data_IF_586821868547
#
_entry.id   IF_586821868547
#
_cell.length_a   1.000
_cell.length_b   1.000
_cell.length_c   1.000
_cell.angle_alpha   90.00
_cell.angle_beta   90.00
_cell.angle_gamma   90.00
#
_symmetry.space_group_name_H-M   'P 1'
#
loop_
_entity.id
_entity.type
_entity.pdbx_description
1 polymer ?
#
# COMPACT_ATOMS: atom_id res chain seq x y z
N UNK A 1 13.24 16.38 9.41
CA UNK A 1 13.33 16.63 7.95
C UNK A 1 12.11 16.98 7.21
N UNK A 2 10.85 16.52 8.09
CA UNK A 2 9.57 17.55 7.62
C UNK A 2 8.72 17.07 5.86
N UNK A 3 9.01 15.76 5.70
CA UNK A 3 9.15 15.97 3.86
C UNK A 3 7.43 15.80 3.63
N UNK A 4 6.61 15.41 4.55
CA UNK A 4 5.33 15.55 4.71
C UNK A 4 4.60 16.33 5.70
N UNK A 5 4.89 17.26 6.36
CA UNK A 5 4.80 17.65 7.13
C UNK A 5 3.46 18.50 7.29
N UNK A 6 2.05 18.56 7.97
CA UNK A 6 0.90 18.96 7.92
C UNK A 6 0.13 17.90 7.02
N UNK A 7 0.56 16.93 6.29
CA UNK A 7 -0.46 16.34 5.29
C UNK A 7 -1.01 15.27 6.21
N UNK A 8 -1.97 14.45 5.74
CA UNK A 8 -2.93 13.30 6.98
C UNK A 8 -3.09 12.39 5.32
N UNK A 9 -2.51 11.40 5.84
CA UNK A 9 -2.47 9.92 4.91
C UNK A 9 -3.35 9.03 6.03
N UNK A 10 -3.99 8.68 4.82
CA UNK A 10 -4.50 7.07 5.60
C UNK A 10 -3.80 5.89 4.88
N UNK A 11 -3.59 4.84 5.74
CA UNK A 11 -3.01 3.84 5.33
C UNK A 11 -3.38 2.50 6.05
N UNK A 12 -3.75 1.56 4.87
CA UNK A 12 -4.31 0.39 5.07
C UNK A 12 -3.43 -0.89 5.35
N UNK A 13 -4.08 -1.91 6.00
CA UNK A 13 -3.20 -2.75 6.38
C UNK A 13 -2.18 -2.17 7.40
N UNK A 14 -1.88 -1.08 8.50
CA UNK A 14 -0.87 -0.77 8.61
C UNK A 14 -0.65 -1.41 10.04
N UNK A 15 -1.20 -2.10 10.88
CA UNK A 15 -1.00 -3.23 11.94
C UNK A 15 0.16 -3.71 11.62
N UNK A 16 0.71 -4.10 10.44
CA UNK A 16 1.86 -5.40 10.46
C UNK A 16 2.83 -4.54 9.44
N UNK A 17 3.97 -5.11 8.63
CA UNK A 17 4.94 -5.52 7.61
C UNK A 17 5.08 -3.64 7.19
N UNK A 18 4.81 -3.50 5.90
CA UNK A 18 5.31 -2.47 4.88
C UNK A 18 4.39 -1.26 5.46
N UNK A 19 2.75 -1.42 5.91
CA UNK A 19 1.83 -0.69 6.04
C UNK A 19 2.28 0.65 7.61
N UNK A 20 2.90 -0.88 8.56
CA UNK A 20 3.36 -0.27 9.83
C UNK A 20 4.58 0.83 9.54
N UNK A 21 5.72 0.21 8.64
CA UNK A 21 6.91 0.82 8.29
C UNK A 21 6.20 2.25 7.96
N UNK A 22 5.49 2.61 6.82
CA UNK A 22 4.46 3.80 6.29
C UNK A 22 4.30 4.45 6.93
N UNK A 23 3.39 3.95 8.14
CA UNK A 23 2.71 4.88 9.30
C UNK A 23 3.68 5.39 10.31
N UNK A 24 5.04 4.68 10.45
CA UNK A 24 6.15 5.23 11.40
C UNK A 24 7.02 6.32 10.75
N UNK A 25 7.04 5.97 9.35
CA UNK A 25 7.70 6.86 8.46
C UNK A 25 7.47 8.42 8.39
N UNK A 26 5.90 8.37 7.81
CA UNK A 26 5.27 9.46 7.46
C UNK A 26 4.91 10.43 8.86
N UNK A 27 4.84 9.67 9.80
CA UNK A 27 4.68 10.56 11.21
C UNK A 27 6.07 10.75 11.55
N UNK A 28 6.79 10.02 11.56
CA UNK A 28 8.48 11.14 11.88
C UNK A 28 8.69 12.33 10.81
N UNK A 29 8.17 12.00 9.66
CA UNK A 29 8.61 12.53 8.63
C UNK A 29 7.51 14.29 8.83
N UNK A 30 6.50 13.91 9.84
CA UNK A 30 5.29 15.27 10.33
C UNK A 30 3.94 15.20 9.45
N UNK A 31 3.73 13.58 9.04
CA UNK A 31 2.36 13.86 8.91
C UNK A 31 1.33 13.22 10.12
N UNK A 32 0.42 13.40 9.91
CA UNK A 32 -0.86 13.06 10.54
C UNK A 32 -1.19 11.61 10.06
N UNK A 33 -1.66 10.65 10.77
CA UNK A 33 -2.12 9.29 9.77
C UNK A 33 -3.58 8.64 10.55
N UNK A 34 -3.87 8.07 9.75
CA UNK A 34 -4.79 7.21 10.43
C UNK A 34 -4.74 5.58 9.68
N UNK A 35 -4.67 5.10 10.87
CA UNK A 35 -3.95 3.61 10.28
C UNK A 35 -5.61 2.96 10.20
N UNK A 36 -5.33 1.89 9.18
CA UNK A 36 -6.81 0.78 9.22
C UNK A 36 -5.92 -0.48 9.08
N UNK A 37 -7.14 -1.35 9.62
CA UNK A 37 -6.59 -2.71 9.77
C UNK A 37 -7.34 -3.31 10.45
N UNK A 38 -7.38 -5.06 9.53
CA UNK A 38 -8.68 -5.86 10.42
C UNK A 38 -7.74 -6.34 11.67
N UNK A 39 -6.48 -6.10 12.37
CA UNK A 39 -6.34 -6.68 13.41
C UNK A 39 -6.12 -5.38 14.84
N UNK A 40 -7.24 -4.99 15.18
CA UNK A 40 -8.08 -3.97 16.30
C UNK A 40 -6.33 -4.01 16.78
N UNK A 41 -6.15 -4.66 17.58
CA UNK A 41 -5.02 -4.56 18.94
C UNK A 41 -3.70 -4.14 18.88
N UNK A 42 -2.99 -5.11 17.31
CA UNK A 42 -1.96 -4.50 16.66
C UNK A 42 -2.17 -3.03 16.31
N UNK A 43 -3.16 -2.52 15.72
CA UNK A 43 -3.70 -1.31 15.34
C UNK A 43 -3.40 -0.56 16.25
N UNK A 44 -4.44 -0.49 17.41
CA UNK A 44 -4.07 0.19 18.74
C UNK A 44 -2.98 0.41 19.07
N UNK A 45 -2.48 -0.65 18.97
CA UNK A 45 -0.88 -0.51 19.61
C UNK A 45 0.02 0.29 18.78
N UNK A 46 0.21 0.33 17.58
CA UNK A 46 0.62 1.27 16.62
C UNK A 46 0.39 2.72 17.09
N UNK A 47 -0.88 3.16 17.01
CA UNK A 47 -1.92 4.07 17.24
C UNK A 47 -1.07 4.87 18.79
N UNK A 48 -1.00 4.07 19.15
CA UNK A 48 -0.05 4.62 20.95
C UNK A 48 1.01 4.77 20.98
N UNK A 49 2.03 4.01 20.30
CA UNK A 49 3.35 3.77 19.89
C UNK A 49 3.61 5.47 19.09
N UNK A 50 2.69 5.82 18.15
CA UNK A 50 2.76 7.33 17.00
C UNK A 50 2.34 8.47 18.35
N UNK A 51 1.25 8.81 18.61
CA UNK A 51 0.73 9.47 20.03
C UNK A 51 0.17 10.60 19.35
N UNK A 52 -0.06 11.21 18.98
CA UNK A 52 -1.42 12.26 18.78
C UNK A 52 -1.40 12.37 17.36
N UNK A 53 -0.05 12.26 16.56
CA UNK A 53 -0.13 12.14 15.31
C UNK A 53 -0.87 11.29 14.50
N UNK A 54 -1.49 10.44 15.53
CA UNK A 54 -2.24 9.18 15.20
C UNK A 54 -3.53 8.59 15.39
N UNK A 55 -4.55 7.60 14.49
CA UNK A 55 -5.82 7.64 15.06
C UNK A 55 -5.44 5.98 14.41
N UNK A 56 -6.26 5.29 14.96
CA UNK A 56 -6.76 3.29 14.60
C UNK A 56 -8.12 3.62 14.49
N UNK A 57 -8.38 2.76 13.08
CA UNK A 57 -10.22 2.91 12.98
C UNK A 57 -9.89 1.21 12.10
N UNK A 58 -10.50 0.51 12.66
CA UNK A 58 -10.77 -1.27 12.41
C UNK A 58 -11.58 -1.33 11.24
N UNK A 59 -10.82 -1.47 9.84
CA UNK A 59 -11.56 -1.51 8.54
C UNK A 59 -11.07 -3.10 8.04
N UNK A 60 -12.19 -3.79 7.36
CA UNK A 60 -11.89 -4.66 6.12
C UNK A 60 -11.84 -3.69 4.61
N UNK A 61 -10.88 -3.95 4.05
CA UNK A 61 -10.99 -2.93 3.32
C UNK A 61 -12.02 -3.16 1.97
N UNK A 62 -12.56 -4.13 1.89
CA UNK A 62 -13.13 -5.35 1.34
C UNK A 62 -14.74 -5.42 1.31
N UNK A 63 -14.59 -4.09 2.75
CA UNK A 63 -16.32 -3.62 3.16
C UNK A 63 -16.32 -1.77 2.31
N UNK A 64 -17.82 -1.47 1.91
CA UNK A 64 -17.60 -0.32 0.99
C UNK A 64 -17.73 0.67 2.84
N UNK A 65 -18.54 0.21 3.65
CA UNK A 65 -19.28 1.03 5.09
C UNK A 65 -18.04 1.35 5.34
N UNK A 66 -17.00 0.05 5.26
CA UNK A 66 -16.04 0.43 6.28
C UNK A 66 -15.01 1.79 5.59
N UNK A 67 -15.00 1.55 4.35
CA UNK A 67 -14.15 2.79 3.67
C UNK A 67 -15.13 4.34 4.19
N UNK A 68 -16.50 4.17 3.91
CA UNK A 68 -17.12 5.10 4.29
C UNK A 68 -16.94 5.83 6.15
N UNK A 69 -16.51 4.89 6.68
CA UNK A 69 -16.06 4.79 8.02
C UNK A 69 -15.31 5.58 8.05
N UNK A 70 -13.85 4.66 7.84
CA UNK A 70 -12.04 5.41 7.83
C UNK A 70 -12.37 7.03 7.22
N UNK A 71 -12.79 7.10 6.00
CA UNK A 71 -12.62 8.46 5.51
C UNK A 71 -13.37 9.66 6.42
N UNK A 72 -14.71 9.36 6.65
CA UNK A 72 -15.22 10.03 7.60
C UNK A 72 -14.47 10.37 8.95
N UNK A 73 -14.24 9.53 9.80
CA UNK A 73 -13.34 9.65 10.97
C UNK A 73 -11.97 10.15 10.07
N UNK A 74 -11.19 10.08 9.40
CA UNK A 74 -10.09 10.95 8.85
C UNK A 74 -10.06 12.33 9.12
N UNK A 75 -11.36 12.12 8.33
CA UNK A 75 -11.97 14.10 8.19
C UNK A 75 -12.22 14.49 9.10
N UNK A 76 -13.31 14.11 10.05
CA UNK A 76 -13.31 14.31 11.59
C UNK A 76 -12.31 14.98 12.33
N UNK A 77 -11.16 13.94 12.62
CA UNK A 77 -9.73 14.10 13.20
C UNK A 77 -8.98 14.90 12.63
N UNK A 78 -8.93 14.99 11.75
CA UNK A 78 -7.71 15.37 10.65
C UNK A 78 -7.81 16.73 10.31
N UNK A 79 -9.39 16.90 9.62
CA UNK A 79 -10.25 17.84 8.96
C UNK A 79 -9.72 17.68 7.30
N UNK A 80 -8.83 16.58 6.90
CA UNK A 80 -9.06 16.65 5.42
C UNK A 80 -7.85 15.17 5.57
N UNK A 81 -7.60 14.86 4.11
CA UNK A 81 -6.92 13.88 3.79
C UNK A 81 -6.30 14.18 2.45
N UNK A 82 -4.73 13.92 2.57
CA UNK A 82 -3.95 14.42 1.29
C UNK A 82 -3.28 13.21 1.01
N UNK A 83 -3.23 11.89 1.32
CA UNK A 83 -1.98 10.68 0.81
C UNK A 83 -3.47 9.57 1.53
N UNK A 84 -2.94 8.48 0.56
CA UNK A 84 -4.12 7.33 0.38
C UNK A 84 -2.85 6.29 0.01
N UNK A 85 -2.17 5.37 0.97
CA UNK A 85 -1.69 4.31 0.78
C UNK A 85 -2.55 3.04 0.50
N UNK A 86 -2.83 2.85 -0.40
CA UNK A 86 -3.79 1.01 -0.51
C UNK A 86 -2.51 0.17 -0.64
N UNK A 87 -1.96 -0.29 0.78
CA UNK A 87 -1.39 -1.59 0.97
C UNK A 87 -1.86 -2.62 1.62
N UNK A 88 -2.99 -2.92 2.41
CA UNK A 88 -3.59 -4.36 2.73
C UNK A 88 -3.85 -5.00 1.64
N UNK A 89 -3.45 -6.19 1.59
CA UNK A 89 -3.53 -7.62 1.09
C UNK A 89 -3.27 -8.75 1.93
N UNK A 90 -3.84 -9.72 1.09
CA UNK A 90 -3.71 -10.94 1.12
C UNK A 90 -3.53 -11.73 0.17
N UNK A 91 -2.32 -13.00 0.54
CA UNK A 91 -1.83 -13.73 -0.52
C UNK A 91 -1.73 -15.35 0.15
N UNK A 92 -2.63 -16.06 0.12
CA UNK A 92 -2.75 -17.30 -0.18
C UNK A 92 -1.97 -18.30 -1.06
N UNK A 93 -1.09 -19.38 -0.72
CA UNK A 93 -0.51 -20.04 -2.06
C UNK A 93 -1.84 -20.78 -2.79
N UNK A 94 -1.73 -21.04 -4.36
CA UNK A 94 -2.06 -21.87 -5.23
C UNK A 94 -2.08 -21.95 -6.29
N UNK A 95 -1.38 -22.78 -7.08
CA UNK A 95 -1.75 -22.83 -8.37
C UNK A 95 -2.57 -22.49 -9.28
N UNK A 96 -2.73 -22.64 -10.33
CA UNK A 96 -3.88 -21.98 -11.70
C UNK A 96 -4.90 -23.43 -11.23
N UNK A 97 -4.28 -24.76 -11.07
CA UNK A 97 -4.68 -25.79 -11.15
C UNK A 97 -5.74 -25.47 -9.81
N UNK A 98 -5.25 -25.80 -8.43
CA UNK A 98 -5.31 -25.93 -7.12
C UNK A 98 -6.12 -24.69 -6.63
N UNK A 99 -5.85 -23.35 -7.15
CA UNK A 99 -6.86 -22.47 -6.72
C UNK A 99 -8.51 -22.81 -6.98
N UNK A 100 -9.16 -23.02 -5.55
CA UNK A 100 -10.36 -22.78 -5.96
C UNK A 100 -11.25 -21.15 -6.52
N UNK A 101 -12.33 -21.26 -6.90
CA UNK A 101 -13.27 -20.08 -7.27
C UNK A 101 -13.68 -19.15 -6.35
N UNK A 102 -13.72 -19.80 -5.06
CA UNK A 102 -14.23 -19.36 -3.54
C UNK A 102 -12.53 -18.47 -3.71
N UNK A 103 -11.56 -18.94 -3.51
CA UNK A 103 -10.10 -18.30 -2.75
C UNK A 103 -9.87 -17.45 -3.75
N UNK A 104 -9.96 -17.64 -5.21
CA UNK A 104 -9.84 -16.48 -6.59
C UNK A 104 -10.63 -15.14 -6.30
N UNK A 105 -11.97 -15.49 -6.03
CA UNK A 105 -13.38 -14.21 -5.53
C UNK A 105 -12.50 -13.77 -4.08
N UNK A 106 -12.21 -14.30 -3.13
CA UNK A 106 -12.12 -13.38 -2.01
C UNK A 106 -10.40 -12.90 -2.14
N UNK A 107 -9.46 -13.27 -2.95
CA UNK A 107 -8.38 -12.45 -3.14
C UNK A 107 -8.83 -11.34 -4.28
N UNK A 108 -9.61 -11.15 -4.90
CA UNK A 108 -9.80 -10.33 -6.03
C UNK A 108 -10.75 -9.09 -4.90
N UNK A 109 -11.71 -9.67 -4.26
CA UNK A 109 -12.49 -8.71 -3.17
C UNK A 109 -11.50 -7.71 -2.29
N UNK A 110 -10.48 -8.47 -1.71
CA UNK A 110 -9.79 -7.69 -0.83
C UNK A 110 -8.70 -6.67 -1.62
N UNK A 111 -8.16 -7.24 -2.16
CA UNK A 111 -6.71 -6.64 -3.45
C UNK A 111 -7.08 -5.66 -4.54
N UNK A 112 -8.08 -5.98 -4.93
CA UNK A 112 -8.88 -5.27 -5.87
C UNK A 112 -10.37 -4.74 -6.06
N UNK A 113 -10.81 -4.80 -5.33
CA UNK A 113 -12.17 -3.94 -5.04
C UNK A 113 -12.11 -2.99 -3.65
N UNK A 114 -11.55 -3.72 -3.00
CA UNK A 114 -10.50 -3.06 -1.55
C UNK A 114 -10.12 -1.72 -2.31
N UNK A 115 -9.07 -1.87 -3.61
CA UNK A 115 -8.13 -1.04 -3.51
C UNK A 115 -9.22 0.19 -4.85
N UNK A 116 -10.14 -0.35 -5.04
CA UNK A 116 -10.62 0.50 -6.16
C UNK A 116 -11.55 1.58 -5.19
N UNK A 117 -12.53 0.72 -4.36
CA UNK A 117 -13.23 1.65 -3.12
C UNK A 117 -12.28 2.61 -2.56
N UNK A 118 -11.27 2.04 -2.00
CA UNK A 118 -10.51 3.23 -1.38
C UNK A 118 -9.72 4.63 -2.37
N UNK A 119 -9.66 4.36 -3.79
CA UNK A 119 -9.41 5.47 -4.49
C UNK A 119 -10.87 6.36 -5.16
N UNK A 120 -11.88 5.44 -4.82
CA UNK A 120 -12.72 6.26 -5.21
C UNK A 120 -13.50 7.24 -3.71
N UNK A 121 -12.90 6.53 -2.59
CA UNK A 121 -13.63 7.23 -1.44
C UNK A 121 -12.36 8.38 -1.09
N UNK A 122 -11.33 8.13 -1.42
CA UNK A 122 -10.31 9.07 -1.07
C UNK A 122 -10.49 10.03 -2.33
N UNK A 123 -10.50 10.25 -3.41
CA UNK A 123 -11.05 10.94 -4.49
C UNK A 123 -11.76 12.06 -4.09
N UNK A 124 -12.89 11.37 -3.23
CA UNK A 124 -13.83 12.33 -3.30
C UNK A 124 -14.04 12.98 -2.03
N UNK A 125 -12.70 12.55 -1.27
CA UNK A 125 -12.53 13.06 -0.01
C UNK A 125 -11.37 14.63 -0.49
N UNK A 126 -10.41 14.10 -1.54
CA UNK A 126 -9.34 15.17 -1.48
C UNK A 126 -9.50 16.05 -3.00
N UNK A 127 -10.44 15.82 -4.10
CA UNK A 127 -10.61 16.63 -5.27
C UNK A 127 -11.15 18.06 -4.59
N UNK A 128 -11.62 18.56 -3.37
CA UNK A 128 -11.60 19.90 -3.65
C UNK A 128 -10.81 20.59 -2.46
N UNK A 129 -9.10 19.73 -1.96
CA UNK A 129 -8.35 20.12 -1.30
C UNK A 129 -7.85 21.60 -1.95
N UNK A 130 -7.28 22.51 -1.28
CA UNK A 130 -6.15 23.20 -2.09
C UNK A 130 -4.60 22.65 -2.13
N UNK A 131 -4.64 21.52 -1.44
CA UNK A 131 -3.35 20.88 -1.85
C UNK A 131 -3.23 20.22 -2.30
N UNK A 132 -2.33 19.58 -3.37
CA UNK A 132 -1.52 18.08 -4.03
C UNK A 132 -2.08 17.12 -3.56
N UNK A 133 -3.04 16.32 -3.99
CA UNK A 133 -2.96 15.13 -3.24
C UNK A 133 -2.31 14.01 -3.71
N UNK A 134 -1.81 12.38 -3.30
CA UNK A 134 -1.31 11.22 -4.19
C UNK A 134 -1.89 10.55 -3.63
N UNK A 135 -2.10 9.01 -4.25
CA UNK A 135 -2.78 7.70 -3.79
C UNK A 135 -1.25 6.93 -4.43
N UNK A 136 -0.98 6.25 -3.34
CA UNK A 136 0.12 4.74 -3.65
C UNK A 136 -0.63 3.80 -3.73
N UNK A 137 -0.60 2.89 -4.68
CA UNK A 137 -0.98 1.78 -4.56
C UNK A 137 -0.17 0.51 -5.00
N UNK A 138 -0.09 0.02 -3.75
CA UNK A 138 0.68 -1.54 -3.35
C UNK A 138 0.58 -2.78 -4.14
N UNK A 139 1.54 -2.58 -5.83
CA UNK A 139 1.31 -3.57 -6.14
C UNK A 139 2.40 -4.51 -6.16
N UNK A 140 3.05 -5.45 -6.99
CA UNK A 140 3.95 -6.58 -6.40
C UNK A 140 4.83 -6.25 -8.27
N UNK A 141 5.53 -6.99 -8.05
CA UNK A 141 6.30 -7.83 -9.04
C UNK A 141 5.33 -8.60 -10.23
N UNK A 142 4.96 -9.35 -9.14
CA UNK A 142 3.95 -10.66 -9.45
C UNK A 142 2.95 -9.68 -10.39
N UNK A 143 2.40 -8.56 -10.66
CA UNK A 143 1.60 -8.12 -11.55
C UNK A 143 2.52 -7.99 -13.07
N UNK A 144 3.86 -7.93 -12.97
CA UNK A 144 4.42 -7.81 -14.05
C UNK A 144 5.44 -8.72 -14.57
N UNK A 145 5.66 -9.91 -13.95
CA UNK A 145 6.33 -11.41 -14.09
C UNK A 145 4.64 -12.22 -13.34
N UNK A 146 5.27 -13.68 -13.93
CA UNK A 146 4.16 -15.10 -13.28
C UNK A 146 4.78 -15.03 -12.00
N UNK A 147 4.12 -15.55 -10.99
CA UNK A 147 4.26 -16.12 -9.60
C UNK A 147 3.68 -17.46 -9.90
N UNK A 148 3.93 -18.66 -10.31
CA UNK A 148 3.06 -19.87 -10.39
C UNK A 148 2.06 -20.27 -9.42
N UNK A 149 2.66 -19.90 -7.70
CA UNK A 149 2.03 -20.50 -7.08
C UNK A 149 0.79 -19.39 -6.51
N UNK A 150 0.55 -18.26 -7.11
CA UNK A 150 0.07 -17.20 -6.22
C UNK A 150 -0.93 -16.66 -7.23
N UNK A 151 -1.54 -17.44 -8.35
CA UNK A 151 -1.82 -16.59 -9.61
C UNK A 151 -3.46 -16.00 -9.37
N UNK A 152 -3.81 -16.40 -7.93
CA UNK A 152 -4.88 -15.32 -7.63
C UNK A 152 -4.67 -13.79 -7.24
N UNK A 153 -3.07 -13.79 -6.21
CA UNK A 153 -2.61 -12.51 -5.68
C UNK A 153 -2.07 -12.09 -7.18
N UNK A 154 -1.96 -12.68 -8.28
CA UNK A 154 -0.57 -11.96 -9.45
C UNK A 154 -2.09 -11.67 -10.07
N UNK A 155 -2.74 -12.25 -10.48
CA UNK A 155 -4.63 -11.20 -11.24
C UNK A 155 -5.24 -9.88 -10.53
N UNK A 156 -4.94 -10.25 -8.96
CA UNK A 156 -4.97 -9.01 -8.87
C UNK A 156 -4.24 -7.69 -8.34
N UNK A 157 -3.05 -7.80 -8.22
CA UNK A 157 -1.69 -7.07 -8.25
C UNK A 157 -2.26 -6.71 -9.81
N UNK A 158 -2.17 -7.63 -11.16
CA UNK A 158 -2.50 -6.59 -12.04
C UNK A 158 -3.51 -5.98 -12.52
N UNK A 159 -5.07 -6.12 -11.75
CA UNK A 159 -5.75 -5.21 -11.79
C UNK A 159 -5.32 -4.05 -10.65
N UNK A 160 -4.90 -3.85 -10.10
CA UNK A 160 -4.44 -3.21 -9.23
C UNK A 160 -3.37 -2.14 -9.45
N UNK A 161 -2.43 -2.74 -10.62
CA UNK A 161 -1.52 -1.64 -11.42
C UNK A 161 -2.31 -1.03 -12.65
N UNK A 162 -3.33 -1.90 -13.31
CA UNK A 162 -3.93 -1.38 -14.12
C UNK A 162 -4.87 0.13 -13.87
N UNK A 163 -5.78 -0.37 -12.58
CA UNK A 163 -6.64 0.34 -11.69
C UNK A 163 -5.63 1.93 -11.50
N UNK A 164 -4.37 1.76 -10.87
CA UNK A 164 -3.58 2.96 -10.98
C UNK A 164 -3.12 3.99 -11.75
N UNK A 165 -2.84 3.14 -12.83
CA UNK A 165 -2.93 4.03 -14.46
C UNK A 165 -4.42 4.37 -14.84
N UNK A 166 -5.20 4.06 -14.38
CA UNK A 166 -6.86 4.61 -15.06
C UNK A 166 -6.88 6.05 -13.61
N UNK A 167 -6.81 5.82 -12.38
CA UNK A 167 -7.25 7.01 -11.69
C UNK A 167 -5.91 7.95 -11.99
N UNK A 168 -5.19 7.51 -12.12
CA UNK A 168 -4.24 8.66 -12.21
C UNK A 168 -4.62 9.28 -14.00
N UNK A 169 -5.17 9.12 -14.85
CA UNK A 169 -5.79 9.40 -16.31
C UNK A 169 -7.25 10.51 -15.67
N UNK A 170 -7.99 9.52 -15.17
CA UNK A 170 -9.19 10.35 -14.64
C UNK A 170 -8.65 11.62 -13.66
N UNK A 171 -7.87 11.27 -12.93
CA UNK A 171 -7.72 12.67 -11.97
C UNK A 171 -7.08 13.84 -13.11
N UNK A 172 -5.81 13.68 -13.20
CA UNK A 172 -5.64 14.26 -14.16
C UNK A 172 -6.48 15.28 -15.32
N UNK A 173 -7.31 14.36 -15.97
CA UNK A 173 -8.24 14.98 -16.78
C UNK A 173 -9.56 15.28 -16.23
N UNK A 174 -9.77 15.59 -15.10
CA UNK A 174 -10.67 15.91 -14.39
C UNK A 174 -10.53 17.82 -13.78
N UNK A 175 -9.30 17.48 -14.27
CA UNK A 175 -8.88 19.00 -13.24
C UNK A 175 -8.14 18.78 -11.98
N UNK A 176 -7.97 17.51 -11.34
CA UNK A 176 -7.93 17.50 -9.94
C UNK A 176 -6.97 17.11 -9.59
N UNK A 177 -6.07 17.99 -8.68
CA UNK A 177 -4.19 17.85 -7.85
C UNK A 177 -3.93 16.71 -7.89
N UNK A 178 -4.61 15.62 -8.28
CA UNK A 178 -4.20 14.01 -7.40
C UNK A 178 -3.65 13.53 -8.52
N UNK A 179 -2.17 13.02 -7.28
CA UNK A 179 -1.40 11.86 -8.46
C UNK A 179 -1.70 10.30 -7.95
N UNK A 180 -1.64 9.08 -8.73
CA UNK A 180 -1.79 8.06 -8.45
C UNK A 180 -0.62 7.07 -9.01
N UNK A 181 0.39 6.48 -7.97
CA UNK A 181 1.26 5.72 -8.76
C UNK A 181 1.06 4.55 -8.09
N UNK A 182 1.61 3.45 -8.76
CA UNK A 182 2.17 2.19 -7.96
C UNK A 182 3.30 1.87 -7.92
N UNK A 183 3.57 0.93 -6.95
CA UNK A 183 4.77 0.42 -6.62
C UNK A 183 4.80 -1.14 -6.75
N UNK A 184 5.73 -1.72 -6.92
CA UNK A 184 6.25 -2.89 -7.63
C UNK A 184 7.19 -3.68 -6.44
N UNK A 185 6.97 -4.24 -5.43
CA UNK A 185 8.20 -4.67 -4.89
C UNK A 185 7.96 -6.19 -5.05
N UNK A 186 9.42 -6.39 -5.30
CA UNK A 186 9.72 -8.17 -4.89
C UNK A 186 9.23 -8.64 -3.36
N UNK A 187 10.23 -9.74 -2.87
CA UNK A 187 10.18 -10.24 -1.83
C UNK A 187 10.11 -9.11 -0.42
N UNK A 188 9.65 -8.86 0.64
CA UNK A 188 9.53 -8.25 1.80
C UNK A 188 9.76 -8.79 2.77
N UNK A 189 10.45 -8.74 3.63
CA UNK A 189 10.64 -9.66 4.78
C UNK A 189 9.20 -8.74 5.75
N UNK A 190 8.15 -10.02 5.31
CA UNK A 190 6.93 -9.28 6.24
C UNK A 190 6.61 -10.46 7.10
N UNK A 191 5.74 -10.40 8.23
CA UNK A 191 4.79 -11.85 8.10
C UNK A 191 3.72 -12.30 7.21
N UNK A 192 3.39 -11.65 6.25
CA UNK A 192 2.94 -12.30 5.17
C UNK A 192 4.01 -13.09 4.66
N UNK A 193 5.28 -12.67 4.44
CA UNK A 193 6.50 -13.77 3.85
C UNK A 193 6.79 -14.26 4.72
N UNK A 194 6.97 -14.57 6.05
CA UNK A 194 7.40 -15.19 7.09
C UNK A 194 6.61 -16.18 7.01
N UNK A 195 5.60 -16.06 6.88
CA UNK A 195 3.71 -17.26 6.85
C UNK A 195 4.28 -18.22 5.70
N UNK A 196 4.51 -17.80 4.49
CA UNK A 196 4.62 -18.15 3.45
C UNK A 196 6.10 -18.98 3.60
N UNK A 197 6.70 -19.04 4.68
CA UNK A 197 8.77 -19.23 4.23
C UNK A 197 8.92 -19.76 5.57
N UNK A 198 8.11 -20.87 6.40
CA UNK A 198 8.52 -20.95 7.47
C UNK A 198 9.59 -21.44 7.74
N UNK A 199 10.53 -21.04 8.64
CA UNK A 199 12.16 -21.50 9.38
C UNK A 199 13.01 -20.68 8.49
N UNK A 200 12.74 -19.84 7.69
CA UNK A 200 14.01 -19.25 6.70
C UNK A 200 14.46 -18.25 7.96
N UNK A 201 15.59 -18.42 7.73
CA UNK A 201 16.19 -17.44 8.91
C UNK A 201 16.98 -15.70 8.09
N UNK A 202 16.17 -14.45 8.86
CA UNK A 202 16.50 -13.49 7.43
C UNK A 202 17.48 -12.99 7.83
N UNK A 203 18.46 -13.71 7.89
CA UNK A 203 20.63 -13.16 8.19
C UNK A 203 20.71 -14.37 7.12
N UNK A 204 20.01 -15.45 6.57
CA UNK A 204 20.22 -16.36 5.48
C UNK A 204 20.30 -15.52 3.81
N UNK A 205 18.62 -14.60 4.53
CA UNK A 205 18.09 -13.65 2.97
C UNK A 205 19.11 -12.76 2.48
N UNK A 206 19.91 -12.58 3.25
CA UNK A 206 21.14 -11.49 2.54
C UNK A 206 20.48 -9.79 2.72
N UNK A 207 19.15 -9.57 3.83
CA UNK A 207 18.47 -8.51 3.43
C UNK A 207 19.58 -7.20 3.83
N UNK A 208 19.52 -6.60 2.86
CA UNK A 208 20.57 -5.10 3.02
C UNK A 208 21.93 -5.14 2.71
N UNK A 209 22.46 -6.57 2.68
CA UNK A 209 24.03 -6.20 2.43
C UNK A 209 24.39 -7.20 1.48
N UNK A 210 23.66 -8.29 0.63
CA UNK A 210 23.90 -9.07 -0.55
C UNK A 210 23.23 -8.49 -1.72
N UNK A 211 24.22 -7.68 -2.49
CA UNK A 211 23.80 -7.75 -4.45
C UNK A 211 22.79 -8.56 -4.97
N UNK A 212 23.06 -9.51 -4.33
CA UNK A 212 22.05 -10.67 -4.79
C UNK A 212 20.56 -11.17 -4.20
N UNK A 213 20.67 -10.52 -3.31
CA UNK A 213 19.26 -10.70 -2.40
C UNK A 213 17.78 -10.30 -3.13
N UNK A 214 16.86 -10.83 -2.74
CA UNK A 214 15.57 -10.75 -3.45
C UNK A 214 14.60 -10.33 -2.53
N UNK A 215 14.90 -10.25 -1.08
CA UNK A 215 14.15 -9.68 0.22
C UNK A 215 14.77 -8.70 0.28
N UNK A 216 13.78 -7.23 0.98
CA UNK A 216 14.52 -6.04 1.01
C UNK A 216 13.19 -6.18 2.46
N UNK A 217 13.61 -5.15 3.17
CA UNK A 217 13.09 -4.51 4.25
C UNK A 217 11.77 -3.46 4.16
N UNK A 218 10.96 -3.56 4.86
CA UNK A 218 9.74 -2.95 4.74
C UNK A 218 9.85 -1.47 4.35
N UNK A 219 11.13 -1.25 5.80
CA UNK A 219 12.00 0.58 5.38
C UNK A 219 12.29 0.74 3.95
N UNK A 220 12.85 -0.09 3.14
CA UNK A 220 13.07 0.04 1.69
C UNK A 220 11.64 0.95 0.74
N UNK A 221 10.91 0.08 1.08
CA UNK A 221 9.82 0.36 0.50
C UNK A 221 8.77 1.67 1.22
N UNK A 222 8.61 1.61 2.40
CA UNK A 222 8.37 2.90 3.07
C UNK A 222 8.96 4.30 2.20
N UNK A 223 10.38 4.31 2.42
CA UNK A 223 10.81 5.30 1.44
C UNK A 223 10.70 5.60 0.19
N UNK A 224 10.11 4.58 -0.40
CA UNK A 224 9.66 5.11 -1.72
C UNK A 224 8.37 5.80 -1.85
N UNK A 225 6.97 5.47 -1.36
CA UNK A 225 5.79 5.86 -0.29
C UNK A 225 5.86 7.16 0.05
N UNK A 226 6.97 7.49 1.09
CA UNK A 226 7.41 8.92 1.52
C UNK A 226 7.81 9.48 0.33
N UNK A 227 8.48 9.28 -0.25
CA UNK A 227 8.70 9.82 -1.62
C UNK A 227 7.66 10.27 -2.56
N UNK A 228 6.41 9.40 -2.74
CA UNK A 228 5.36 9.26 -3.72
C UNK A 228 4.21 10.42 -2.70
N UNK A 229 4.42 10.40 -1.52
CA UNK A 229 3.53 11.12 -0.51
C UNK A 229 3.74 12.53 -1.03
N UNK A 230 4.75 12.43 -0.58
CA UNK A 230 5.39 14.67 -0.73
C UNK A 230 5.60 15.14 -2.06
N UNK A 231 5.67 16.19 -2.09
CA UNK A 231 6.11 17.31 -3.05
C UNK A 231 7.29 17.48 -3.81
N UNK A 232 8.31 16.44 -3.51
CA UNK A 232 9.49 15.88 -4.66
C UNK A 232 9.17 14.86 -5.43
N UNK A 233 7.67 14.53 -5.60
CA UNK A 233 7.14 13.47 -6.42
C UNK A 233 5.85 14.07 -7.27
N UNK A 234 5.91 15.71 -7.39
CA UNK A 234 5.04 16.31 -7.52
C UNK A 234 4.75 16.08 -9.37
N UNK A 235 5.46 15.31 -10.42
CA UNK A 235 5.65 15.55 -11.84
C UNK A 235 5.64 13.67 -11.94
N UNK A 236 5.30 12.99 -10.70
CA UNK A 236 5.26 11.39 -10.88
C UNK A 236 3.48 11.10 -10.81
N UNK A 237 3.43 10.83 -11.96
CA UNK A 237 2.12 10.35 -11.67
C UNK A 237 1.64 9.17 -13.35
N UNK A 238 1.15 7.86 -12.57
CA UNK A 238 0.61 7.14 -13.36
C UNK A 238 1.77 5.93 -13.58
N UNK A 239 2.42 6.29 -12.84
CA UNK A 239 3.73 5.75 -13.10
C UNK A 239 4.11 4.10 -12.32
N UNK A 240 5.06 3.39 -12.63
CA UNK A 240 4.92 2.14 -11.93
C UNK A 240 6.35 1.90 -11.22
N UNK A 241 6.55 1.82 -10.19
CA UNK A 241 8.09 1.89 -9.45
C UNK A 241 8.11 0.40 -9.24
N UNK A 242 9.37 0.24 -9.71
CA UNK A 242 10.28 -1.28 -9.08
C UNK A 242 11.29 -0.93 -7.94
N UNK A 243 10.96 -1.87 -6.67
CA UNK A 243 11.77 -2.07 -5.67
C UNK A 243 11.99 -4.06 -5.78
N UNK A 244 12.64 -4.53 -6.94
CA UNK A 244 13.37 -5.65 -7.20
C UNK A 244 14.92 -6.08 -7.18
N UNK A 245 15.26 -5.14 -6.97
CA UNK A 245 16.75 -4.89 -6.88
C UNK A 245 17.38 -6.03 -8.25
N UNK A 246 16.63 -5.61 -9.74
CA UNK A 246 16.75 -6.00 -10.72
C UNK A 246 16.30 -7.07 -11.09
N UNK A 247 15.27 -7.69 -10.48
CA UNK A 247 15.02 -9.27 -10.73
C UNK A 247 14.08 -9.33 -11.93
N UNK A 248 13.14 -8.19 -12.62
CA UNK A 248 12.61 -8.65 -13.61
C UNK A 248 13.28 -7.97 -14.83
N UNK A 249 14.72 -7.11 -14.60
CA UNK A 249 15.52 -6.55 -15.79
C UNK A 249 16.59 -7.94 -15.93
N UNK A 250 16.67 -8.57 -15.35
CA UNK A 250 18.00 -9.37 -15.16
C UNK A 250 17.74 -10.99 -16.51
N UNK A 251 18.50 -10.67 -17.35
CA UNK A 251 18.50 -12.11 -18.42
C UNK A 251 19.79 -12.85 -17.83
N UNK A 252 19.52 -13.71 -17.87
CA UNK A 252 19.98 -14.75 -17.60
C UNK A 252 21.49 -15.16 -18.04
#
# INVERSE_FOLDING_TARGET
MNRVANKVALITGAASGVGRADALLLAAEGARVMLTDIDEDAGRALAREIGDAALFVHQDIADEDGWRHAIASTLERFGRLDVLVNNAAICPVGSIEDTSLDTWRRVLRVNADGYFLGCKYAIGAMKHNDTPGSIVMMSSVAALGGLPMMCAYTGAKGAVTALARSVAVHCKRSGYRIRCNSIHPDGIWTPMTQALMPGLDPAELGIGNDPMARMCDPQDVANLVLFLASDESRFVNGAELRIDNAQLVSSL
#
